data_IF_648793553304
#
_entry.id   IF_648793553304
#
_cell.length_a   1.000
_cell.length_b   1.000
_cell.length_c   1.000
_cell.angle_alpha   90.00
_cell.angle_beta   90.00
_cell.angle_gamma   90.00
#
_symmetry.space_group_name_H-M   'P 1'
#
loop_
_entity.id
_entity.type
_entity.pdbx_description
1 polymer ?
#
# COMPACT_ATOMS: atom_id res chain seq x y z
N UNK A 1 -30.02 14.14 -39.88
CA UNK A 1 -29.02 13.19 -39.65
C UNK A 1 -27.98 13.95 -38.56
N UNK A 2 -28.15 14.49 -38.33
CA UNK A 2 -27.00 15.97 -37.32
C UNK A 2 -27.77 15.50 -35.59
N UNK A 3 -29.39 15.69 -35.43
CA UNK A 3 -29.76 15.41 -34.06
C UNK A 3 -30.03 14.07 -33.67
N UNK A 4 -29.91 12.92 -34.77
CA UNK A 4 -29.74 11.41 -34.13
C UNK A 4 -28.10 11.12 -33.82
N UNK A 5 -27.10 12.03 -34.23
CA UNK A 5 -26.10 11.64 -33.99
C UNK A 5 -25.90 12.55 -32.61
N UNK A 6 -26.10 13.24 -32.05
CA UNK A 6 -26.32 14.26 -31.17
C UNK A 6 -26.97 13.00 -30.41
N UNK A 7 -27.86 12.33 -30.32
CA UNK A 7 -28.84 11.95 -29.62
C UNK A 7 -27.94 10.40 -28.83
N UNK A 8 -27.82 9.99 -30.18
CA UNK A 8 -26.97 8.59 -29.65
C UNK A 8 -25.57 9.03 -28.87
N UNK A 9 -25.22 10.48 -29.20
CA UNK A 9 -23.62 10.21 -28.21
C UNK A 9 -24.17 10.80 -26.69
N UNK A 10 -25.17 11.51 -26.26
CA UNK A 10 -25.45 11.50 -25.01
C UNK A 10 -25.97 10.40 -24.81
N UNK A 11 -26.95 9.65 -24.96
CA UNK A 11 -27.48 8.53 -24.84
C UNK A 11 -25.64 7.34 -24.63
N UNK A 12 -25.04 7.28 -25.35
CA UNK A 12 -23.84 6.43 -24.89
C UNK A 12 -22.86 6.95 -23.61
N UNK A 13 -22.69 8.22 -23.70
CA UNK A 13 -22.45 9.12 -22.86
C UNK A 13 -22.86 8.58 -21.44
N UNK A 14 -24.46 8.76 -21.45
CA UNK A 14 -25.01 8.39 -20.06
C UNK A 14 -24.98 7.08 -19.81
N UNK A 15 -24.91 6.08 -20.45
CA UNK A 15 -25.48 4.76 -20.01
C UNK A 15 -24.12 4.04 -19.99
N UNK A 16 -23.04 4.17 -21.33
CA UNK A 16 -21.97 3.76 -20.85
C UNK A 16 -20.75 3.95 -19.88
N UNK A 17 -20.09 5.62 -20.10
CA UNK A 17 -19.73 6.49 -19.85
C UNK A 17 -19.40 6.38 -18.35
N UNK A 18 -20.74 6.90 -18.21
CA UNK A 18 -21.36 7.72 -16.43
C UNK A 18 -21.13 6.63 -15.79
N UNK A 19 -21.46 5.37 -15.86
CA UNK A 19 -21.93 4.58 -15.01
C UNK A 19 -20.06 3.63 -14.84
N UNK A 20 -19.24 3.68 -15.75
CA UNK A 20 -17.99 3.15 -15.94
C UNK A 20 -17.23 4.27 -15.02
N UNK A 21 -17.32 5.45 -15.33
CA UNK A 21 -16.46 6.41 -14.38
C UNK A 21 -16.40 6.41 -12.73
N UNK A 22 -18.17 6.13 -12.72
CA UNK A 22 -18.86 6.16 -11.05
C UNK A 22 -17.83 4.89 -10.92
N UNK A 23 -18.09 3.44 -11.33
CA UNK A 23 -17.20 1.94 -10.80
C UNK A 23 -15.94 2.61 -10.32
N UNK A 24 -15.22 3.22 -11.73
CA UNK A 24 -13.94 3.38 -11.57
C UNK A 24 -13.71 4.15 -10.33
N UNK A 25 -14.44 5.16 -9.88
CA UNK A 25 -14.37 6.03 -8.73
C UNK A 25 -14.41 5.24 -7.21
N UNK A 26 -15.49 4.54 -7.13
CA UNK A 26 -15.66 3.56 -6.24
C UNK A 26 -14.38 2.60 -6.18
N UNK A 27 -14.19 1.78 -7.04
CA UNK A 27 -12.90 1.00 -6.65
C UNK A 27 -12.09 1.25 -5.86
N UNK A 28 -11.35 2.86 -7.08
CA UNK A 28 -10.38 3.34 -6.48
C UNK A 28 -10.32 3.64 -5.07
N UNK A 29 -11.63 4.54 -4.85
CA UNK A 29 -11.56 5.01 -3.60
C UNK A 29 -11.35 3.86 -2.43
N UNK A 30 -12.20 2.17 -2.81
CA UNK A 30 -11.79 1.47 -1.75
C UNK A 30 -10.52 1.14 -1.69
N UNK A 31 -10.14 0.81 -2.81
CA UNK A 31 -8.41 0.16 -2.82
C UNK A 31 -7.81 1.97 -1.95
N UNK A 32 -7.76 3.11 -2.20
CA UNK A 32 -7.12 4.09 -1.30
C UNK A 32 -6.96 3.70 0.09
N UNK A 33 -8.81 3.32 0.44
CA UNK A 33 -8.79 3.12 1.95
C UNK A 33 -8.31 1.60 2.50
N UNK A 34 -8.26 1.34 1.66
CA UNK A 34 -7.70 -0.20 2.12
C UNK A 34 -6.40 -0.54 2.11
N UNK A 35 -5.78 0.79 1.51
CA UNK A 35 -4.27 0.81 1.17
C UNK A 35 -3.44 1.73 2.76
N UNK A 36 -4.43 2.65 2.92
CA UNK A 36 -4.11 3.23 4.23
C UNK A 36 -4.70 2.47 5.30
N UNK A 37 -5.32 1.36 5.04
CA UNK A 37 -5.54 0.87 6.40
C UNK A 37 -4.56 -0.22 6.72
N UNK A 38 -3.79 -0.85 5.62
CA UNK A 38 -2.62 -1.57 5.91
C UNK A 38 -1.89 -1.16 6.28
N UNK A 39 -1.18 0.44 6.15
CA UNK A 39 -0.24 1.11 5.99
C UNK A 39 0.13 1.11 8.29
N UNK A 40 -1.67 1.64 8.41
CA UNK A 40 -1.82 1.94 9.76
C UNK A 40 -1.59 0.44 10.63
N UNK A 41 -2.28 -0.66 9.99
CA UNK A 41 -2.30 -1.92 10.68
C UNK A 41 -1.08 -2.53 10.96
N UNK A 42 -0.15 -2.20 9.59
CA UNK A 42 1.75 -2.67 9.90
C UNK A 42 2.24 -1.42 10.63
N UNK A 43 2.05 -0.64 10.79
CA UNK A 43 2.64 0.34 11.80
C UNK A 43 2.63 0.38 13.00
N UNK A 44 1.00 0.16 13.05
CA UNK A 44 0.80 -0.45 14.54
C UNK A 44 1.83 -1.86 15.41
N UNK A 45 1.93 -2.82 14.05
CA UNK A 45 2.96 -3.88 14.69
C UNK A 45 4.44 -3.58 14.97
N UNK A 46 5.00 -2.66 13.84
CA UNK A 46 6.16 -1.69 14.29
C UNK A 46 6.60 -1.27 15.54
N UNK A 47 5.37 -0.44 15.55
CA UNK A 47 5.30 0.16 17.21
C UNK A 47 5.75 -0.85 18.28
N UNK A 48 4.32 -1.98 18.60
CA UNK A 48 4.68 -2.55 19.06
C UNK A 48 6.08 -3.41 19.54
N UNK A 49 6.97 -3.71 17.85
CA UNK A 49 7.99 -4.78 17.87
C UNK A 49 9.17 -3.75 18.57
N UNK A 50 8.94 -2.46 18.19
CA UNK A 50 10.11 -1.48 18.76
C UNK A 50 10.02 -0.69 20.45
N UNK A 51 8.75 -0.25 20.15
CA UNK A 51 8.23 0.30 21.49
C UNK A 51 7.47 -0.19 22.56
N UNK A 52 6.90 -1.73 22.07
CA UNK A 52 6.43 -2.46 23.13
C UNK A 52 5.05 -1.69 23.46
N UNK A 53 4.21 -0.37 22.79
CA UNK A 53 3.22 0.43 22.83
C UNK A 53 2.98 1.08 21.22
N UNK A 54 2.04 0.79 20.99
CA UNK A 54 1.47 1.30 19.90
C UNK A 54 0.31 2.99 20.12
N UNK A 55 0.88 4.16 20.54
CA UNK A 55 -0.09 4.95 20.58
C UNK A 55 -0.83 5.31 19.10
N UNK A 56 -2.52 5.53 19.20
CA UNK A 56 -3.19 5.48 17.87
C UNK A 56 -3.04 6.98 17.03
N UNK A 57 -2.78 7.83 17.78
CA UNK A 57 -2.11 9.78 17.38
C UNK A 57 -0.43 9.35 16.41
N UNK A 58 0.45 8.34 17.29
CA UNK A 58 1.43 8.33 16.58
C UNK A 58 1.67 7.44 15.30
N UNK A 59 0.46 6.22 15.31
CA UNK A 59 0.18 5.49 14.03
C UNK A 59 -0.19 6.44 13.14
N UNK A 60 -1.17 7.04 13.11
CA UNK A 60 -1.49 8.08 12.30
C UNK A 60 -0.46 9.04 11.45
N UNK A 61 0.12 9.91 12.19
CA UNK A 61 1.29 10.59 12.33
C UNK A 61 2.17 9.70 11.52
N UNK A 62 2.76 8.85 11.47
CA UNK A 62 3.41 7.78 11.01
C UNK A 62 3.05 7.06 9.91
N UNK A 63 1.60 7.45 9.28
CA UNK A 63 1.18 7.10 7.73
C UNK A 63 1.79 7.99 6.89
N UNK A 64 2.47 9.42 7.50
CA UNK A 64 3.29 10.32 6.33
C UNK A 64 4.44 9.53 5.97
N UNK A 65 4.95 9.72 5.04
CA UNK A 65 6.33 8.38 4.75
C UNK A 65 7.81 9.36 5.48
N UNK A 66 7.75 10.54 5.13
CA UNK A 66 8.85 11.20 5.62
C UNK A 66 9.00 11.53 7.36
N UNK A 67 7.70 11.59 8.09
CA UNK A 67 7.69 10.77 9.76
C UNK A 67 7.87 9.29 9.93
N UNK A 68 7.62 8.97 9.24
CA UNK A 68 8.19 7.52 9.50
C UNK A 68 9.62 7.05 9.16
N UNK A 69 9.67 7.55 8.40
CA UNK A 69 11.33 7.20 7.93
C UNK A 69 12.02 8.00 9.27
N UNK A 70 11.64 9.37 9.20
CA UNK A 70 12.42 10.48 10.71
C UNK A 70 12.24 9.47 11.66
N UNK A 71 11.02 9.17 12.23
CA UNK A 71 10.54 7.93 13.25
C UNK A 71 11.88 6.87 13.51
N UNK A 72 11.59 5.82 12.40
CA UNK A 72 12.39 4.84 12.82
C UNK A 72 13.81 5.55 12.35
N UNK A 73 14.60 6.45 12.10
CA UNK A 73 15.74 6.68 11.75
C UNK A 73 16.43 7.04 13.24
N UNK A 74 15.58 7.53 14.23
CA UNK A 74 15.78 7.69 15.07
C UNK A 74 16.51 6.83 16.05
N UNK A 75 17.23 7.36 16.98
CA UNK A 75 18.14 6.08 17.71
C UNK A 75 16.91 5.50 19.13
N UNK A 76 16.64 4.01 18.88
CA UNK A 76 15.76 3.72 19.79
C UNK A 76 16.20 2.82 21.07
N UNK A 77 15.48 2.28 22.07
CA UNK A 77 15.86 1.85 23.37
C UNK A 77 17.65 0.96 23.14
N UNK A 78 17.67 0.14 22.23
CA UNK A 78 19.00 -0.67 22.10
C UNK A 78 20.24 0.78 21.68
N UNK A 79 19.68 1.59 21.54
CA UNK A 79 21.18 2.77 21.12
C UNK A 79 21.46 2.51 19.72
N UNK A 80 20.71 1.82 18.99
CA UNK A 80 21.07 1.62 17.48
C UNK A 80 19.66 2.39 17.14
N UNK A 81 19.66 2.41 15.82
CA UNK A 81 18.25 2.93 14.64
C UNK A 81 17.11 2.66 15.42
N UNK A 82 16.01 2.72 15.84
CA UNK A 82 14.54 2.05 16.04
C UNK A 82 14.05 1.07 14.87
N UNK A 83 14.93 1.64 14.07
CA UNK A 83 14.53 0.48 12.84
C UNK A 83 14.84 -1.07 13.26
N UNK A 84 16.34 -1.02 13.93
CA UNK A 84 16.82 -2.42 14.43
C UNK A 84 16.55 -2.83 15.30
N UNK A 85 15.41 -2.09 16.50
CA UNK A 85 14.51 -2.22 17.11
C UNK A 85 13.32 -3.35 16.64
N UNK A 86 12.79 -2.38 15.88
CA UNK A 86 11.75 -3.47 14.75
C UNK A 86 11.77 -4.35 14.54
N UNK A 87 13.45 -5.00 13.43
CA UNK A 87 13.44 -6.09 12.91
C UNK A 87 14.27 -6.99 14.02
N UNK A 88 14.44 -6.96 15.41
CA UNK A 88 15.02 -7.60 16.86
C UNK A 88 13.32 -7.93 17.14
N UNK A 89 12.60 -7.12 17.61
CA UNK A 89 11.07 -7.26 18.42
C UNK A 89 10.16 -7.90 17.64
N UNK A 90 10.25 -8.44 16.05
CA UNK A 90 9.04 -8.33 15.13
C UNK A 90 9.34 -10.23 15.75
N UNK A 91 8.27 -10.47 16.48
CA UNK A 91 8.34 -11.78 16.85
C UNK A 91 7.02 -12.51 15.95
N UNK A 92 7.03 -13.52 16.03
CA UNK A 92 5.78 -14.57 15.33
C UNK A 92 4.51 -14.20 15.04
N UNK A 93 3.77 -13.17 16.25
CA UNK A 93 2.87 -12.92 16.42
C UNK A 93 2.40 -11.47 15.43
N UNK A 94 3.66 -10.92 15.45
CA UNK A 94 3.60 -9.34 14.74
C UNK A 94 3.79 -9.67 13.28
N UNK A 95 4.62 -11.15 13.07
CA UNK A 95 4.70 -11.56 11.67
C UNK A 95 3.49 -12.05 11.25
N UNK A 96 3.09 -12.69 11.72
CA UNK A 96 1.73 -13.36 11.45
C UNK A 96 0.17 -12.02 10.81
N UNK A 97 0.27 -11.15 11.75
CA UNK A 97 -0.56 -9.96 11.58
C UNK A 97 -0.22 -9.07 10.42
N UNK A 98 1.23 -9.09 10.16
CA UNK A 98 1.37 -7.99 8.85
C UNK A 98 1.24 -8.99 8.12
N UNK A 99 1.22 -10.57 7.49
CA UNK A 99 0.97 -11.39 6.49
C UNK A 99 -0.17 -12.06 6.42
N UNK A 100 -1.03 -11.23 7.33
CA UNK A 100 -2.89 -11.17 7.17
C UNK A 100 -3.22 -9.98 6.22
N UNK A 101 -2.52 -8.59 6.94
CA UNK A 101 -2.78 -7.69 5.80
C UNK A 101 -2.48 -7.48 4.92
N UNK A 102 -1.23 -7.80 4.75
CA UNK A 102 -0.37 -8.22 3.11
C UNK A 102 -1.57 -9.00 2.20
N UNK A 103 -1.89 -10.35 2.72
CA UNK A 103 -2.97 -10.78 1.85
C UNK A 103 -3.96 -10.22 2.15
N UNK A 104 -4.72 -9.23 2.80
CA UNK A 104 -6.07 -8.30 2.67
C UNK A 104 -5.73 -7.43 1.05
N UNK A 105 -4.78 -6.79 1.10
CA UNK A 105 -4.27 -5.84 -0.43
C UNK A 105 -3.83 -6.38 -0.84
N UNK A 106 -3.45 -7.51 -1.20
CA UNK A 106 -3.12 -8.63 -2.07
C UNK A 106 -4.33 -9.06 -3.15
N UNK A 107 -5.79 -9.48 -2.34
CA UNK A 107 -6.91 -9.66 -2.48
C UNK A 107 -7.48 -8.33 -3.70
N UNK A 108 -7.38 -7.10 -2.70
CA UNK A 108 -7.97 -6.04 -3.19
C UNK A 108 -7.26 -5.27 -4.02
N UNK A 109 -5.66 -5.61 -4.35
CA UNK A 109 -5.34 -5.09 -5.58
C UNK A 109 -5.71 -6.28 -6.88
N UNK A 110 -5.97 -7.70 -6.87
CA UNK A 110 -6.59 -8.25 -7.21
C UNK A 110 -7.72 -8.18 -8.16
N UNK A 111 -8.96 -7.67 -6.83
CA UNK A 111 -9.84 -7.19 -7.46
C UNK A 111 -9.85 -5.76 -8.00
N UNK A 112 -9.02 -4.95 -7.59
CA UNK A 112 -8.97 -3.89 -8.81
C UNK A 112 -8.82 -3.81 -9.68
N UNK A 113 -7.38 -4.62 -10.32
CA UNK A 113 -6.67 -4.98 -11.88
C UNK A 113 -7.90 -5.85 -12.41
N UNK A 114 -9.13 -7.03 -12.05
CA UNK A 114 -10.07 -7.47 -12.68
C UNK A 114 -11.21 -6.41 -12.96
N UNK A 115 -11.54 -5.83 -11.98
CA UNK A 115 -12.81 -4.76 -12.08
C UNK A 115 -12.61 -3.37 -12.98
N UNK A 116 -11.34 -2.79 -13.20
CA UNK A 116 -11.66 -1.92 -13.63
C UNK A 116 -10.48 -2.00 -15.42
N UNK A 117 -10.62 -1.22 -16.40
CA UNK A 117 -9.93 -1.11 -17.19
C UNK A 117 -8.74 0.14 -16.62
N UNK A 118 -7.50 -0.05 -16.20
CA UNK A 118 -6.27 0.37 -15.87
C UNK A 118 -5.65 1.29 -17.29
N UNK A 119 -6.27 2.62 -17.73
CA UNK A 119 -5.51 3.27 -18.72
C UNK A 119 -4.37 3.56 -18.61
N UNK A 120 -3.33 3.19 -17.94
CA UNK A 120 -2.25 3.52 -17.65
C UNK A 120 -0.96 2.77 -17.69
N UNK A 121 -0.72 1.98 -19.05
CA UNK A 121 0.15 0.81 -18.53
C UNK A 121 1.15 1.11 -17.59
N UNK A 122 2.14 1.89 -17.03
CA UNK A 122 2.83 2.23 -15.88
C UNK A 122 2.59 1.67 -14.13
N UNK A 123 1.16 2.04 -14.15
CA UNK A 123 -0.01 2.10 -13.20
C UNK A 123 -0.48 0.95 -13.22
N UNK A 124 -0.81 0.07 -14.49
CA UNK A 124 -1.04 -1.05 -14.36
C UNK A 124 -0.11 -2.24 -13.98
N UNK A 125 1.17 -2.32 -14.83
CA UNK A 125 2.64 -2.59 -14.15
C UNK A 125 3.25 -2.80 -13.16
N UNK A 126 2.88 -1.66 -12.29
CA UNK A 126 3.32 -1.67 -10.72
C UNK A 126 2.49 -1.66 -9.53
N UNK A 127 1.03 -1.95 -9.99
CA UNK A 127 0.30 -2.57 -8.97
C UNK A 127 0.24 -4.26 -9.34
N UNK A 128 0.57 -4.74 -10.56
CA UNK A 128 0.66 -6.02 -10.70
C UNK A 128 2.07 -6.15 -9.84
N UNK A 129 3.25 -6.02 -9.83
CA UNK A 129 4.21 -6.25 -9.24
C UNK A 129 4.01 -6.31 -8.28
N UNK A 130 3.50 -5.12 -7.33
CA UNK A 130 3.05 -4.68 -6.18
C UNK A 130 2.58 -5.86 -5.33
N UNK A 131 1.57 -6.57 -6.32
CA UNK A 131 0.47 -7.82 -5.67
C UNK A 131 1.33 -9.00 -6.11
N UNK A 132 2.27 -9.19 -7.14
CA UNK A 132 3.08 -10.14 -7.20
C UNK A 132 4.10 -10.09 -5.58
N UNK A 133 5.11 -9.13 -5.35
CA UNK A 133 6.06 -9.08 -4.26
C UNK A 133 4.96 -9.33 -2.92
N UNK A 134 3.53 -9.18 -2.58
CA UNK A 134 2.84 -9.19 -1.84
C UNK A 134 2.49 -10.49 -1.29
N UNK A 135 2.28 -11.79 -2.66
CA UNK A 135 1.98 -12.94 -2.75
C UNK A 135 2.99 -13.67 -2.22
N UNK A 136 4.44 -13.05 -3.18
CA UNK A 136 5.50 -13.86 -2.56
C UNK A 136 6.01 -14.43 -1.11
N UNK A 137 6.10 -12.78 -0.67
CA UNK A 137 6.21 -12.38 1.07
C UNK A 137 5.14 -13.54 1.81
N UNK A 138 3.63 -13.43 1.71
CA UNK A 138 2.48 -14.45 2.20
C UNK A 138 3.13 -15.56 2.56
N UNK A 139 3.14 -16.25 1.30
CA UNK A 139 3.07 -17.58 0.79
C UNK A 139 4.29 -17.93 0.59
N UNK A 140 5.77 -17.07 1.11
CA UNK A 140 7.17 -17.82 1.20
C UNK A 140 6.98 -18.11 2.73
N UNK A 141 6.00 -17.79 3.44
CA UNK A 141 6.12 -17.06 4.71
C UNK A 141 6.48 -18.34 5.86
N UNK A 142 6.39 -19.89 5.22
CA UNK A 142 6.91 -20.58 6.25
C UNK A 142 8.32 -21.21 6.38
N UNK A 143 9.37 -19.83 5.99
CA UNK A 143 10.53 -19.33 6.51
C UNK A 143 11.23 -18.13 5.91
N UNK A 144 9.79 -17.10 6.26
CA UNK A 144 10.10 -15.82 6.25
C UNK A 144 10.83 -15.37 7.12
N UNK A 145 12.22 -14.86 6.39
CA UNK A 145 13.16 -14.06 6.89
C UNK A 145 12.28 -13.22 7.57
N UNK A 146 12.49 -12.29 8.55
CA UNK A 146 11.98 -11.50 8.86
C UNK A 146 12.61 -9.87 8.33
N UNK A 147 13.85 -10.27 7.93
CA UNK A 147 14.55 -8.75 7.10
C UNK A 147 13.82 -8.77 5.69
N UNK A 148 14.02 -9.73 5.08
CA UNK A 148 13.21 -9.58 3.92
C UNK A 148 11.45 -8.61 3.94
N UNK A 149 11.14 -9.51 5.03
CA UNK A 149 9.49 -8.94 4.95
C UNK A 149 9.89 -7.37 5.48
N UNK A 150 10.65 -6.59 6.81
CA UNK A 150 11.08 -6.12 7.21
C UNK A 150 11.43 -5.25 5.85
N UNK A 151 12.24 -5.35 5.45
CA UNK A 151 12.98 -4.31 3.98
C UNK A 151 11.78 -3.95 3.06
N UNK A 152 10.48 -5.06 2.79
CA UNK A 152 9.58 -4.71 1.97
C UNK A 152 8.94 -3.47 2.47
N UNK A 153 9.03 -3.31 3.82
CA UNK A 153 7.84 -2.64 4.65
C UNK A 153 8.52 -1.07 4.75
N UNK A 154 9.67 -1.43 4.79
CA UNK A 154 10.56 -0.28 4.55
C UNK A 154 10.88 0.59 3.25
N UNK A 155 11.12 -0.10 1.98
CA UNK A 155 10.39 0.42 0.77
C UNK A 155 9.63 0.97 0.72
N UNK A 156 8.11 0.52 1.25
CA UNK A 156 6.67 0.67 0.96
C UNK A 156 6.51 2.36 1.99
N UNK A 157 7.18 2.18 3.13
CA UNK A 157 6.66 3.19 4.02
C UNK A 157 7.87 4.32 4.21
N UNK A 158 9.10 4.26 3.74
CA UNK A 158 9.92 5.34 3.91
C UNK A 158 10.53 5.66 2.81
N UNK A 159 9.40 5.16 1.85
CA UNK A 159 9.67 5.84 0.23
C UNK A 159 10.93 4.84 -0.39
N UNK A 160 11.52 4.08 -0.02
CA UNK A 160 12.74 4.00 -0.74
C UNK A 160 12.90 3.13 -1.72
N UNK A 161 13.47 3.41 -3.05
CA UNK A 161 14.01 2.51 -4.39
C UNK A 161 15.05 2.39 -4.26
N UNK A 162 15.50 1.11 -5.06
CA UNK A 162 17.18 0.91 -5.09
C UNK A 162 17.82 2.07 -6.24
N UNK A 163 16.23 2.03 -6.96
CA UNK A 163 17.02 2.73 -8.39
C UNK A 163 16.83 4.09 -8.03
N UNK A 164 15.90 4.84 -7.15
CA UNK A 164 15.99 6.69 -7.51
C UNK A 164 16.05 6.70 -5.98
N UNK A 165 16.43 5.92 -5.04
CA UNK A 165 16.83 6.45 -3.95
C UNK A 165 14.98 6.51 -2.49
N UNK A 166 15.70 7.50 -1.84
CA UNK A 166 14.06 8.18 -1.29
C UNK A 166 13.68 9.26 -2.28
N UNK A 167 12.61 8.51 -1.82
CA UNK A 167 11.08 9.25 -2.81
C UNK A 167 10.61 10.83 -1.67
N UNK A 168 9.67 11.26 -2.17
CA UNK A 168 9.46 13.01 -0.89
C UNK A 168 7.86 12.52 -0.87
N UNK A 169 7.34 11.16 -1.29
CA UNK A 169 5.89 10.74 -1.32
C UNK A 169 5.74 9.61 -1.62
N UNK A 170 4.52 9.15 -0.93
CA UNK A 170 3.68 7.83 -1.24
C UNK A 170 3.62 7.36 -2.79
N UNK A 171 4.66 6.84 -3.55
CA UNK A 171 4.36 6.45 -4.56
C UNK A 171 3.30 5.28 -4.66
N UNK A 172 3.10 4.63 -3.89
CA UNK A 172 2.16 3.08 -3.98
C UNK A 172 0.57 4.63 -4.30
N UNK A 173 0.31 5.44 -3.58
CA UNK A 173 -0.64 6.34 -3.17
C UNK A 173 -1.19 7.06 -4.27
N UNK A 174 0.13 7.48 -5.01
CA UNK A 174 0.29 8.09 -5.83
C UNK A 174 0.05 7.72 -7.16
N UNK A 175 0.46 6.13 -7.45
CA UNK A 175 -0.36 4.79 -8.17
C UNK A 175 -1.38 4.61 -8.34
N UNK A 176 -2.17 4.52 -7.21
CA UNK A 176 -3.65 4.33 -6.61
C UNK A 176 -4.35 5.59 -7.08
N UNK A 177 -3.88 7.03 -7.33
CA UNK A 177 -4.86 8.13 -7.44
C UNK A 177 -5.17 8.43 -9.04
N UNK A 178 -3.69 7.67 -9.79
CA UNK A 178 -4.35 7.48 -11.42
C UNK A 178 -4.97 6.37 -11.66
N UNK A 179 -5.06 5.86 -10.54
CA UNK A 179 -6.29 4.75 -11.01
C UNK A 179 -7.84 5.76 -11.45
#
# INVERSE_FOLDING_TARGET
>A
MAIGVLVSQIMYMLVVWLPANAKRKRIRKNLQHHYALFKEQCIYQLLFASDGAADPKVVEDLADIKKFRAYFAAIGPSGGEKWYDVMNGLEAGHVSSIVVELGILAEELKYTLAAIDVGEDEVYAFLKRLNRAIVVLRDGSENSDVEYLANFLWELFAGWSVVTGYQDGDFVMDRIDKL
#
